data_IF_333786724432
#
_entry.id   IF_333786724432
#
_cell.length_a   1.000
_cell.length_b   1.000
_cell.length_c   1.000
_cell.angle_alpha   90.00
_cell.angle_beta   90.00
_cell.angle_gamma   90.00
#
_symmetry.space_group_name_H-M   'P 1'
#
loop_
_entity.id
_entity.type
_entity.pdbx_description
1 polymer ?
#
# COMPACT_ATOMS: atom_id res chain seq x y z
N UNK A 1 5.84 2.39 -2.29
CA UNK A 1 4.55 3.19 -2.16
C UNK A 1 4.08 3.19 -2.92
N UNK A 2 2.52 3.42 -3.18
CA UNK A 2 1.50 3.50 -4.38
C UNK A 2 1.56 5.32 -4.22
N UNK A 3 1.65 6.00 -4.80
CA UNK A 3 1.68 7.66 -5.05
C UNK A 3 0.59 8.37 -5.78
N UNK A 4 0.48 7.36 -6.57
CA UNK A 4 -1.03 8.44 -7.45
C UNK A 4 -1.95 7.08 -7.74
N UNK A 5 -3.16 7.65 -7.31
CA UNK A 5 -4.20 6.55 -6.73
C UNK A 5 -5.25 6.88 -8.03
N UNK A 6 -4.98 8.09 -8.50
CA UNK A 6 -6.01 8.47 -9.66
C UNK A 6 -5.87 7.98 -10.81
N UNK A 7 -4.13 7.38 -11.50
CA UNK A 7 -4.09 6.53 -12.63
C UNK A 7 -3.68 5.18 -12.34
N UNK A 8 -3.59 4.89 -11.08
CA UNK A 8 -3.35 3.67 -10.73
C UNK A 8 -4.63 2.46 -11.06
N UNK A 9 -4.79 1.81 -12.43
CA UNK A 9 -5.61 1.06 -12.94
C UNK A 9 -6.61 0.35 -11.87
N UNK A 10 -5.66 -0.18 -10.71
CA UNK A 10 -6.48 -1.05 -9.74
C UNK A 10 -7.28 -0.34 -8.76
N UNK A 11 -7.05 0.88 -9.08
CA UNK A 11 -7.99 2.00 -8.30
C UNK A 11 -9.38 2.28 -9.40
N UNK A 12 -8.87 2.58 -10.28
CA UNK A 12 -9.91 3.27 -11.16
C UNK A 12 -10.48 1.85 -11.76
N UNK A 13 -10.57 0.32 -10.68
CA UNK A 13 -11.43 -0.82 -11.41
C UNK A 13 -11.10 -1.66 -12.52
N UNK A 14 -9.79 -1.38 -12.94
CA UNK A 14 -9.36 -2.10 -13.86
C UNK A 14 -8.30 -2.91 -13.08
N UNK A 15 -8.99 -4.84 -13.48
CA UNK A 15 -7.44 -5.59 -13.04
C UNK A 15 -5.84 -5.70 -13.55
N UNK A 16 -5.10 -5.24 -12.49
CA UNK A 16 -3.61 -5.03 -13.35
C UNK A 16 -2.98 -5.81 -12.22
N UNK A 17 -2.67 -5.64 -10.94
CA UNK A 17 -2.43 -6.47 -10.24
C UNK A 17 -0.79 -6.52 -10.29
N UNK A 18 -0.01 -6.31 -11.00
CA UNK A 18 1.22 -6.20 -11.50
C UNK A 18 2.33 -5.99 -10.55
N UNK A 19 2.10 -5.03 -10.13
CA UNK A 19 2.81 -4.90 -8.89
C UNK A 19 2.95 -5.50 -7.83
N UNK A 20 1.76 -6.31 -7.52
CA UNK A 20 2.03 -6.85 -6.52
C UNK A 20 2.36 -8.36 -6.66
N UNK A 21 1.98 -8.80 -7.37
CA UNK A 21 2.77 -10.28 -8.50
C UNK A 21 4.08 -9.82 -8.23
N UNK A 22 4.89 -9.16 -8.87
CA UNK A 22 5.92 -9.03 -9.03
C UNK A 22 6.93 -8.66 -7.81
N UNK A 23 6.16 -8.63 -6.77
CA UNK A 23 6.51 -8.23 -5.20
C UNK A 23 7.05 -8.89 -4.64
N UNK A 24 8.66 -9.38 -4.26
CA UNK A 24 9.39 -10.99 -3.70
C UNK A 24 9.21 -10.88 -2.62
N UNK A 25 7.96 -10.05 -1.57
CA UNK A 25 7.54 -10.25 -0.49
C UNK A 25 5.94 -9.88 -0.74
N UNK A 26 5.11 -10.79 -1.64
CA UNK A 26 3.79 -10.62 -1.88
C UNK A 26 3.01 -11.28 -0.64
N UNK A 27 1.92 -10.03 -0.53
CA UNK A 27 0.83 -10.49 0.68
C UNK A 27 1.59 -9.86 2.37
N UNK A 28 3.30 -9.55 1.91
CA UNK A 28 3.30 -9.22 3.28
C UNK A 28 3.95 -7.73 3.01
N UNK A 29 4.91 -7.10 2.07
CA UNK A 29 5.38 -5.68 1.62
C UNK A 29 4.29 -5.16 0.54
N UNK A 30 3.77 -6.25 0.11
CA UNK A 30 2.51 -5.63 -0.65
C UNK A 30 1.18 -6.08 -0.52
N UNK A 31 -0.19 -5.53 -0.66
CA UNK A 31 -1.04 -6.55 -0.16
C UNK A 31 -2.26 -5.99 -1.50
N UNK A 32 -3.12 -6.62 -1.52
CA UNK A 32 -4.98 -6.06 -2.44
C UNK A 32 -5.68 -6.29 -1.20
N UNK A 33 -6.15 -4.60 -0.70
CA UNK A 33 -7.00 -4.61 -0.26
C UNK A 33 -8.50 -4.64 -0.73
N UNK A 34 -9.12 -5.12 -0.82
CA UNK A 34 -10.90 -4.94 -1.33
C UNK A 34 -11.67 -4.09 -1.49
N UNK A 35 -11.76 -3.26 -1.82
CA UNK A 35 -12.76 -1.95 -1.54
C UNK A 35 -14.05 -2.52 -2.58
N UNK A 36 -14.92 -2.04 -1.90
CA UNK A 36 -16.31 -2.22 -2.23
C UNK A 36 -16.71 -1.33 -2.99
N UNK A 37 -16.84 -0.54 -4.51
CA UNK A 37 -17.29 0.36 -5.39
C UNK A 37 -18.77 0.64 -4.51
N UNK A 38 -18.99 1.78 -4.18
CA UNK A 38 -20.18 1.85 -3.48
C UNK A 38 -21.48 2.45 -4.68
N UNK A 39 -20.49 3.17 -5.78
CA UNK A 39 -21.12 3.96 -6.93
C UNK A 39 -21.81 2.56 -7.43
N UNK A 40 -21.35 1.48 -7.68
CA UNK A 40 -22.20 0.45 -9.22
C UNK A 40 -22.43 -1.07 -8.05
N UNK A 41 -21.90 -0.93 -6.93
CA UNK A 41 -22.13 -2.57 -5.97
C UNK A 41 -21.80 -3.84 -6.34
N UNK A 42 -21.15 -3.74 -7.85
CA UNK A 42 -20.69 -4.86 -8.81
C UNK A 42 -19.58 -5.08 -9.09
N UNK A 43 -18.44 -3.82 -8.88
CA UNK A 43 -17.16 -4.24 -8.99
C UNK A 43 -16.22 -3.81 -8.02
N UNK A 44 -15.90 -5.09 -7.47
CA UNK A 44 -14.64 -4.94 -6.31
C UNK A 44 -13.46 -4.07 -6.75
N UNK A 45 -12.61 -3.19 -6.15
CA UNK A 45 -11.61 -2.80 -6.20
C UNK A 45 -10.37 -3.50 -5.78
N UNK A 46 -9.34 -4.00 -6.33
CA UNK A 46 -7.75 -4.44 -5.50
C UNK A 46 -7.12 -3.62 -5.53
N UNK A 47 -6.97 -2.74 -4.48
CA UNK A 47 -6.01 -1.51 -3.81
C UNK A 47 -4.88 -2.21 -3.38
N UNK A 48 -4.01 -1.95 -4.32
CA UNK A 48 -2.46 -1.94 -3.89
C UNK A 48 -1.89 -1.22 -2.78
N UNK A 49 -1.77 -1.75 -1.53
CA UNK A 49 -1.25 -1.55 -0.25
C UNK A 49 -0.23 -1.73 -0.17
N UNK A 50 1.28 -1.16 0.01
CA UNK A 50 2.57 -1.28 0.40
C UNK A 50 2.53 -0.95 1.88
N UNK A 51 3.08 -2.16 2.75
CA UNK A 51 3.78 -1.88 3.90
C UNK A 51 5.16 -1.96 4.24
N UNK A 52 5.31 -0.75 4.47
CA UNK A 52 6.98 0.25 4.46
C UNK A 52 7.78 -0.86 5.39
N UNK A 53 7.91 -1.45 6.52
CA UNK A 53 7.97 -2.33 7.29
C UNK A 53 8.07 -3.66 7.00
N UNK A 54 7.25 -3.80 6.18
CA UNK A 54 8.06 -5.61 5.11
C UNK A 54 8.79 -5.27 3.54
N UNK A 55 8.69 -4.21 3.22
CA UNK A 55 9.08 -3.21 2.13
C UNK A 55 10.49 -3.10 1.61
N UNK A 56 11.08 -4.22 1.04
CA UNK A 56 12.67 -4.02 1.20
C UNK A 56 13.50 -2.98 0.18
N UNK A 57 12.43 -2.02 -0.62
CA UNK A 57 13.08 -1.61 -1.79
C UNK A 57 13.47 -1.54 -2.66
N UNK A 58 13.21 -2.89 -3.07
CA UNK A 58 13.71 -3.34 -4.11
C UNK A 58 13.58 -3.09 -5.84
N UNK A 59 12.43 -1.52 -5.51
CA UNK A 59 12.58 -1.22 -7.07
C UNK A 59 11.22 -2.28 -8.13
N UNK A 60 11.23 -3.80 -7.88
CA UNK A 60 10.97 -4.44 -9.01
C UNK A 60 9.15 -3.57 -9.41
N UNK A 61 8.27 -3.29 -8.08
CA UNK A 61 7.12 -2.78 -8.16
C UNK A 61 6.97 -1.38 -9.15
N UNK A 62 7.85 -0.63 -9.24
CA UNK A 62 8.25 0.48 -9.94
C UNK A 62 8.51 0.35 -11.32
N UNK A 63 9.75 -0.66 -11.55
CA UNK A 63 10.07 -1.00 -13.37
C UNK A 63 9.00 -1.87 -13.95
N UNK A 64 8.08 -2.86 -12.98
CA UNK A 64 6.92 -3.64 -13.82
C UNK A 64 6.07 -2.43 -14.12
N UNK A 65 5.47 -1.30 -13.47
CA UNK A 65 4.41 -0.63 -13.49
C UNK A 65 4.10 -0.59 -15.17
N UNK A 66 2.95 -0.90 -15.90
CA UNK A 66 2.30 -0.47 -17.30
C UNK A 66 2.11 1.06 -17.75
N UNK A 67 2.32 1.42 -16.99
CA UNK A 67 2.10 3.03 -16.85
C UNK A 67 3.22 3.96 -17.60
N UNK A 68 3.16 4.53 -18.34
CA UNK A 68 4.40 5.58 -18.55
C UNK A 68 5.20 5.90 -17.54
N UNK A 69 4.15 6.70 -16.72
CA UNK A 69 4.63 7.38 -15.10
C UNK A 69 4.52 6.37 -14.20
N UNK A 70 5.58 5.66 -13.65
CA UNK A 70 4.50 4.50 -12.45
C UNK A 70 4.01 5.38 -11.42
N UNK A 71 2.92 4.60 -11.09
CA UNK A 71 1.94 4.80 -9.73
C UNK A 71 2.75 4.63 -8.62
N UNK A 72 3.33 3.74 -8.71
CA UNK A 72 4.21 3.11 -7.53
C UNK A 72 5.24 3.65 -7.59
N UNK A 73 6.09 4.01 -6.71
CA UNK A 73 7.46 4.63 -6.60
C UNK A 73 7.95 3.99 -5.39
N UNK A 74 9.49 3.88 -5.72
CA UNK A 74 10.48 3.39 -4.27
C UNK A 74 10.72 4.93 -3.81
N UNK A 75 10.37 5.46 -2.79
CA UNK A 75 11.24 6.36 -1.95
C UNK A 75 12.17 5.78 -0.81
N UNK A 76 13.04 6.72 -0.13
CA UNK A 76 13.54 6.53 1.29
C UNK A 76 12.67 6.84 2.11
N UNK A 77 12.80 5.81 2.76
CA UNK A 77 12.03 6.01 3.83
C UNK A 77 11.58 7.22 4.92
N UNK A 78 12.67 8.11 4.69
CA UNK A 78 12.62 9.68 5.31
C UNK A 78 11.56 10.52 4.90
N UNK A 79 11.51 9.93 3.48
CA UNK A 79 10.40 10.47 2.71
C UNK A 79 9.01 10.07 2.59
N UNK A 80 8.98 8.37 2.94
CA UNK A 80 7.76 8.19 2.44
C UNK A 80 6.94 8.03 4.23
N UNK A 81 7.70 8.41 5.65
CA UNK A 81 7.05 7.79 6.54
C UNK A 81 7.07 9.34 7.25
N UNK A 82 5.90 9.48 7.54
CA UNK A 82 6.05 10.41 9.03
C UNK A 82 6.45 9.69 10.52
N UNK A 83 6.76 10.70 11.30
CA UNK A 83 6.75 10.29 12.66
C UNK A 83 5.41 10.82 13.66
N UNK A 84 5.07 9.99 14.19
CA UNK A 84 3.77 10.18 15.28
C UNK A 84 4.55 11.15 16.29
N UNK A 85 3.95 12.31 16.53
CA UNK A 85 4.71 13.29 17.62
C UNK A 85 4.25 12.99 18.78
N UNK A 86 5.19 13.27 19.61
CA UNK A 86 5.59 12.26 21.31
C UNK A 86 4.09 12.50 22.46
N UNK A 87 3.47 13.55 21.72
CA UNK A 87 2.48 13.64 22.80
C UNK A 87 0.75 13.10 22.24
N UNK A 88 0.83 12.13 21.20
CA UNK A 88 -0.14 11.35 20.81
C UNK A 88 0.17 9.99 21.38
N UNK A 89 -0.82 9.37 22.42
CA UNK A 89 -1.00 8.23 22.86
C UNK A 89 -2.51 7.69 22.25
N UNK A 90 -1.81 6.45 22.08
CA UNK A 90 -3.23 5.44 21.42
C UNK A 90 -3.50 4.60 22.57
N UNK A 91 -4.86 4.89 23.71
CA UNK A 91 -5.42 4.03 24.16
C UNK A 91 -5.67 2.67 24.36
N UNK A 92 -5.63 2.13 23.08
CA UNK A 92 -5.89 0.83 22.78
C UNK A 92 -4.19 -0.06 22.70
N UNK A 93 -3.25 0.66 22.39
CA UNK A 93 -1.65 0.72 22.66
C UNK A 93 -1.64 0.06 23.94
N UNK A 94 -1.95 0.45 24.84
CA UNK A 94 -1.50 -0.11 26.66
C UNK A 94 -2.76 -0.69 27.20
N UNK A 95 -3.83 -1.59 26.33
CA UNK A 95 -4.44 -3.04 26.91
C UNK A 95 -3.52 -4.20 26.24
N UNK A 96 -2.14 -4.04 25.42
CA UNK A 96 -1.32 -4.97 25.00
C UNK A 96 -0.04 -5.55 26.05
N UNK A 97 0.49 -4.88 26.62
CA UNK A 97 1.01 -4.83 27.99
C UNK A 97 0.52 -5.15 29.07
N UNK A 98 -0.17 -6.27 29.08
CA UNK A 98 -0.44 -6.85 30.21
C UNK A 98 0.42 -6.96 31.14
N UNK A 99 0.01 -6.12 32.58
CA UNK A 99 0.91 -5.78 33.75
C UNK A 99 -0.27 -5.57 34.49
N UNK A 100 -1.20 -6.16 34.82
CA UNK A 100 -1.83 -6.34 36.12
C UNK A 100 -3.58 -7.13 36.45
#
# INVERSE_FOLDING_TARGET
MLLDQENCLNFQGLRCDVCYRECPKIDEAITLELDRNMRTGKHARFLPTVHSDACTGCGKCEKVCVLEQPAIKVLPLSLAKGELGHHYRFGWLEGKDGKS
#
